data_IF_215313020134
#
_entry.id   IF_215313020134
#
_cell.length_a   1.000
_cell.length_b   1.000
_cell.length_c   1.000
_cell.angle_alpha   90.00
_cell.angle_beta   90.00
_cell.angle_gamma   90.00
#
_symmetry.space_group_name_H-M   'P 1'
#
loop_
_entity.id
_entity.type
_entity.pdbx_description
1 polymer ?
#
# COMPACT_ATOMS: atom_id res chain seq x y z
N UNK A 1 -8.84 -41.05 15.27
CA UNK A 1 -8.73 -39.23 15.46
C UNK A 1 -8.99 -38.79 14.02
N UNK A 2 -10.16 -37.47 14.34
CA UNK A 2 -10.64 -36.91 13.03
C UNK A 2 -9.90 -35.89 12.85
N UNK A 3 -9.62 -35.94 11.61
CA UNK A 3 -8.82 -34.89 10.81
C UNK A 3 -9.56 -33.64 10.17
N UNK A 4 -9.32 -32.29 10.91
CA UNK A 4 -9.63 -31.27 11.02
C UNK A 4 -9.32 -30.78 10.05
N UNK A 5 -10.10 -30.50 8.28
CA UNK A 5 -9.79 -30.19 7.52
C UNK A 5 -9.58 -28.69 7.48
N UNK A 6 -8.51 -28.25 7.27
CA UNK A 6 -8.23 -26.41 7.44
C UNK A 6 -9.09 -25.87 6.00
N UNK A 7 -10.05 -25.16 6.68
CA UNK A 7 -10.99 -24.26 5.16
C UNK A 7 -10.18 -22.80 5.12
N UNK A 8 -8.97 -23.28 4.27
CA UNK A 8 -8.40 -22.15 3.54
C UNK A 8 -9.19 -21.30 2.75
N UNK A 9 -8.44 -20.14 2.15
CA UNK A 9 -9.53 -18.88 1.45
C UNK A 9 -9.26 -19.32 0.16
N UNK A 10 -8.61 -20.30 -0.61
CA UNK A 10 -8.63 -21.04 -1.52
C UNK A 10 -9.44 -21.92 -1.75
N UNK A 11 -10.20 -22.44 -0.80
CA UNK A 11 -11.22 -23.51 -1.23
C UNK A 11 -12.77 -22.57 -1.28
N UNK A 12 -12.59 -21.58 -0.47
CA UNK A 12 -13.49 -20.85 -0.50
C UNK A 12 -14.13 -20.35 -2.04
N UNK A 13 -12.83 -19.66 -2.74
CA UNK A 13 -12.91 -19.34 -4.35
C UNK A 13 -13.21 -20.09 -5.13
N UNK A 14 -12.88 -21.46 -5.07
CA UNK A 14 -13.28 -22.76 -5.57
C UNK A 14 -14.92 -22.91 -6.20
N UNK A 15 -15.73 -22.74 -4.75
CA UNK A 15 -17.16 -23.11 -4.47
C UNK A 15 -17.82 -22.22 -5.30
N UNK A 16 -17.35 -21.14 -5.29
CA UNK A 16 -17.75 -19.41 -6.12
C UNK A 16 -17.86 -19.61 -7.55
N UNK A 17 -16.93 -20.59 -8.08
CA UNK A 17 -16.88 -20.71 -9.85
C UNK A 17 -17.84 -21.63 -10.36
N UNK A 18 -18.39 -22.56 -9.27
CA UNK A 18 -19.30 -23.64 -10.02
C UNK A 18 -20.60 -23.81 -9.64
N UNK A 19 -20.69 -21.96 -9.30
CA UNK A 19 -22.48 -22.23 -9.50
C UNK A 19 -22.56 -20.96 -10.59
N UNK A 20 -21.99 -21.03 -11.79
CA UNK A 20 -22.28 -20.05 -12.46
C UNK A 20 -22.30 -20.75 -14.20
N UNK A 21 -23.21 -22.13 -14.07
CA UNK A 21 -23.06 -22.40 -15.39
C UNK A 21 -24.89 -23.30 -15.06
N UNK A 22 -25.85 -22.48 -14.84
CA UNK A 22 -26.98 -22.97 -16.40
C UNK A 22 -27.30 -21.96 -16.82
N UNK A 23 -27.26 -21.97 -18.05
CA UNK A 23 -27.90 -21.22 -19.55
C UNK A 23 -29.36 -21.23 -19.82
N UNK A 24 -30.00 -20.48 -19.58
CA UNK A 24 -31.32 -20.36 -20.19
C UNK A 24 -32.06 -18.92 -20.54
N UNK A 25 -31.10 -17.77 -20.18
CA UNK A 25 -32.04 -15.87 -20.14
C UNK A 25 -31.31 -15.64 -20.84
N UNK A 26 -30.20 -15.56 -21.89
CA UNK A 26 -29.46 -14.52 -23.05
C UNK A 26 -29.85 -14.02 -24.12
N UNK A 27 -31.34 -14.61 -24.25
CA UNK A 27 -31.68 -14.60 -26.19
C UNK A 27 -32.91 -13.68 -25.94
N UNK A 28 -32.96 -13.46 -24.75
CA UNK A 28 -34.43 -12.27 -25.00
C UNK A 28 -34.43 -10.44 -25.18
N UNK A 29 -33.12 -10.57 -24.10
CA UNK A 29 -32.79 -9.01 -24.15
C UNK A 29 -32.08 -8.08 -25.28
N UNK A 30 -31.81 -8.44 -25.92
CA UNK A 30 -31.71 -7.67 -27.81
C UNK A 30 -32.84 -7.04 -28.17
N UNK A 31 -34.02 -7.55 -28.26
CA UNK A 31 -34.94 -6.64 -29.03
C UNK A 31 -35.68 -5.68 -27.68
N UNK A 32 -35.55 -5.40 -26.76
CA UNK A 32 -35.68 -4.79 -25.96
C UNK A 32 -35.79 -2.65 -26.38
N UNK A 33 -34.39 -2.73 -27.17
CA UNK A 33 -33.01 -1.57 -27.06
C UNK A 33 -34.16 -0.24 -27.91
N UNK A 34 -34.80 -0.81 -28.46
CA UNK A 34 -35.64 0.27 -29.48
C UNK A 34 -36.85 0.63 -29.39
N UNK A 35 -37.42 0.10 -28.25
CA UNK A 35 -38.80 0.72 -27.76
C UNK A 35 -38.63 1.70 -27.22
N UNK A 36 -37.56 1.87 -26.09
CA UNK A 36 -37.28 3.11 -25.14
C UNK A 36 -37.34 4.69 -25.81
N UNK A 37 -37.86 4.79 -26.30
CA UNK A 37 -37.97 6.39 -26.15
C UNK A 37 -39.58 6.96 -26.32
N UNK A 38 -39.93 7.98 -25.29
CA UNK A 38 -40.69 8.32 -25.24
C UNK A 38 -42.24 8.03 -24.08
N UNK A 39 -41.63 7.25 -22.77
CA UNK A 39 -42.63 7.18 -21.58
C UNK A 39 -42.36 8.71 -21.25
N UNK A 40 -43.34 9.02 -21.07
CA UNK A 40 -43.59 10.15 -20.21
C UNK A 40 -42.77 10.08 -18.94
N UNK A 41 -41.96 11.33 -18.29
CA UNK A 41 -41.16 11.16 -17.16
C UNK A 41 -41.90 11.35 -15.77
N UNK A 42 -42.13 10.38 -15.03
CA UNK A 42 -43.24 10.23 -13.87
C UNK A 42 -42.68 11.62 -13.02
N UNK A 43 -43.70 12.08 -12.68
CA UNK A 43 -43.63 13.59 -11.72
C UNK A 43 -43.28 12.99 -10.83
N UNK A 44 -43.20 11.60 -9.84
CA UNK A 44 -42.41 11.29 -8.86
C UNK A 44 -41.10 11.49 -8.87
N UNK A 45 -40.34 11.15 -9.80
CA UNK A 45 -39.04 10.83 -10.19
C UNK A 45 -38.06 11.75 -9.19
N UNK A 46 -38.77 12.95 -8.76
CA UNK A 46 -38.16 13.52 -7.93
C UNK A 46 -38.10 13.74 -6.65
N UNK A 47 -39.08 12.44 -6.10
CA UNK A 47 -39.67 12.30 -5.02
C UNK A 47 -38.36 11.50 -4.09
N UNK A 48 -37.28 10.11 -5.36
CA UNK A 48 -36.94 9.52 -4.59
C UNK A 48 -35.30 10.07 -5.06
N UNK A 49 -34.35 10.64 -4.00
CA UNK A 49 -33.12 10.56 -4.40
C UNK A 49 -32.25 9.63 -4.97
N UNK A 50 -31.70 9.86 -6.30
CA UNK A 50 -30.98 8.75 -6.68
C UNK A 50 -30.00 7.90 -5.83
N UNK A 51 -30.27 6.76 -5.34
CA UNK A 51 -29.72 5.93 -4.57
C UNK A 51 -28.18 5.59 -5.43
N UNK A 52 -26.87 6.28 -5.01
CA UNK A 52 -25.96 5.93 -5.74
C UNK A 52 -25.77 3.90 -5.83
N UNK A 53 -25.45 3.56 -7.32
CA UNK A 53 -25.78 2.14 -7.46
C UNK A 53 -24.18 1.20 -6.38
N UNK A 54 -24.66 -0.04 -6.67
CA UNK A 54 -23.37 -0.82 -5.66
C UNK A 54 -21.90 -0.75 -6.25
N UNK A 55 -22.20 -0.33 -8.08
CA UNK A 55 -21.30 0.08 -8.60
C UNK A 55 -20.42 1.18 -8.20
N UNK A 56 -21.05 2.17 -8.50
CA UNK A 56 -21.29 3.24 -8.16
C UNK A 56 -20.13 3.84 -7.03
N UNK A 57 -21.37 3.08 -5.82
CA UNK A 57 -19.92 3.23 -4.38
C UNK A 57 -18.95 2.09 -4.58
N UNK A 58 -18.38 1.43 -5.21
CA UNK A 58 -17.16 1.11 -5.35
C UNK A 58 -16.44 1.56 -6.20
N UNK A 59 -16.66 2.57 -6.95
CA UNK A 59 -16.03 2.63 -7.73
C UNK A 59 -15.78 4.40 -7.08
N UNK A 60 -16.37 4.93 -6.07
CA UNK A 60 -16.28 6.21 -5.36
C UNK A 60 -14.79 5.86 -3.78
N UNK A 61 -15.55 4.37 -3.67
CA UNK A 61 -14.68 4.62 -2.84
C UNK A 61 -13.25 4.05 -3.61
N UNK A 62 -12.99 3.30 -5.04
CA UNK A 62 -11.90 3.15 -5.25
C UNK A 62 -11.19 4.95 -5.39
N UNK A 63 -11.78 5.60 -6.05
CA UNK A 63 -11.31 7.01 -6.40
C UNK A 63 -10.55 7.66 -4.98
N UNK A 64 -11.54 7.38 -4.13
CA UNK A 64 -11.18 7.73 -2.85
C UNK A 64 -9.80 7.48 -1.71
N UNK A 65 -9.62 6.03 -2.59
CA UNK A 65 -8.51 5.77 -1.91
C UNK A 65 -7.58 6.40 -3.23
N UNK A 66 -7.53 6.25 -3.98
CA UNK A 66 -6.31 6.59 -5.09
C UNK A 66 -5.84 8.14 -4.67
N UNK A 67 -6.93 8.86 -4.69
CA UNK A 67 -6.63 10.40 -3.95
C UNK A 67 -5.88 10.62 -2.57
N UNK A 68 -6.55 9.77 -1.88
CA UNK A 68 -5.53 10.11 -0.50
C UNK A 68 -4.22 9.12 -0.47
N UNK A 69 -3.99 8.09 -1.32
CA UNK A 69 -2.62 7.47 -1.89
C UNK A 69 -2.21 8.45 -2.42
N UNK A 70 -2.67 9.24 -3.62
CA UNK A 70 -1.74 10.20 -3.85
C UNK A 70 -1.14 11.53 -3.36
N UNK A 71 -2.20 12.12 -2.17
CA UNK A 71 -1.85 13.36 -1.27
C UNK A 71 -1.04 13.00 -0.46
N UNK A 72 -0.83 11.59 -0.10
CA UNK A 72 0.22 10.75 0.81
C UNK A 72 1.48 10.91 0.63
N UNK A 73 1.56 10.78 -1.06
CA UNK A 73 2.75 10.10 -1.87
C UNK A 73 3.39 11.77 -2.24
N UNK A 74 2.29 12.83 -2.37
CA UNK A 74 3.24 13.99 -2.99
C UNK A 74 3.84 14.80 -1.39
N UNK A 75 3.56 13.87 -0.27
CA UNK A 75 4.31 14.85 0.90
C UNK A 75 5.29 14.13 0.89
N UNK A 76 5.98 13.15 0.29
CA UNK A 76 6.56 12.28 0.52
C UNK A 76 8.15 12.27 -0.70
N UNK A 77 7.55 12.12 -1.30
CA UNK A 77 8.72 12.39 -2.77
C UNK A 77 7.87 12.02 -4.00
N UNK A 78 7.55 12.98 -4.85
CA UNK A 78 7.31 12.99 -5.99
C UNK A 78 7.27 11.81 -6.90
N UNK A 79 8.39 11.09 -6.85
CA UNK A 79 9.40 10.06 -7.64
C UNK A 79 8.34 8.87 -7.34
N UNK A 80 7.85 8.59 -5.94
CA UNK A 80 7.32 7.64 -5.58
C UNK A 80 5.17 7.75 -5.00
N UNK A 81 4.98 8.77 -6.16
CA UNK A 81 3.76 9.01 -6.22
C UNK A 81 3.15 7.59 -6.80
N UNK A 82 2.15 7.13 -6.14
CA UNK A 82 1.13 6.07 -6.07
C UNK A 82 1.91 4.87 -5.46
N UNK A 83 3.18 4.82 -5.71
CA UNK A 83 3.72 3.25 -5.12
C UNK A 83 3.68 3.09 -3.86
N UNK A 84 2.75 1.99 -3.34
CA UNK A 84 2.66 0.89 -1.86
C UNK A 84 4.26 1.19 -1.52
N UNK A 85 4.30 1.25 0.14
CA UNK A 85 5.93 0.91 0.69
C UNK A 85 6.53 -0.29 0.26
N UNK A 86 5.54 -1.15 0.45
CA UNK A 86 5.87 -2.58 0.23
C UNK A 86 6.64 -2.78 -1.18
N UNK A 87 5.83 -2.27 -2.12
CA UNK A 87 6.29 -2.61 -3.36
C UNK A 87 7.46 -1.69 -3.76
N UNK A 88 7.94 -0.24 -2.86
CA UNK A 88 8.93 0.29 -3.08
C UNK A 88 10.26 -0.37 -2.44
N UNK A 89 10.02 -1.35 -1.42
CA UNK A 89 10.60 -2.14 -0.54
C UNK A 89 11.32 -3.51 -1.65
N UNK A 90 10.05 -3.50 -2.98
CA UNK A 90 10.28 -5.17 -3.46
C UNK A 90 11.25 -4.76 -4.35
N UNK A 91 11.01 -3.42 -5.27
CA UNK A 91 11.95 -2.53 -6.20
C UNK A 91 12.77 -2.33 -5.87
N UNK A 92 13.77 -1.75 -4.32
CA UNK A 92 14.82 -2.02 -4.06
C UNK A 92 15.50 -3.13 -3.74
N UNK A 93 14.62 -4.17 -3.18
CA UNK A 93 15.34 -5.84 -3.06
C UNK A 93 15.86 -6.00 -4.44
N UNK A 94 14.53 -6.30 -5.29
CA UNK A 94 15.65 -6.35 -6.82
C UNK A 94 16.52 -5.95 -7.31
N UNK A 95 16.72 -4.49 -7.42
CA UNK A 95 17.39 -3.86 -7.78
C UNK A 95 18.89 -3.95 -7.27
N UNK A 96 18.62 -4.67 -5.58
CA UNK A 96 19.71 -4.93 -4.76
C UNK A 96 20.23 -6.23 -5.57
N UNK A 97 19.80 -7.02 -5.28
CA UNK A 97 20.30 -8.46 -5.92
C UNK A 97 20.58 -8.66 -7.00
N UNK A 98 20.00 -7.49 -8.06
CA UNK A 98 20.77 -7.76 -9.39
C UNK A 98 21.78 -6.79 -9.05
N UNK A 99 21.80 -5.98 -8.46
CA UNK A 99 23.36 -5.06 -8.29
C UNK A 99 24.48 -5.92 -7.45
N UNK A 100 24.17 -6.91 -6.85
CA UNK A 100 24.87 -7.64 -5.93
C UNK A 100 25.90 -8.32 -7.12
N UNK A 101 27.58 -8.30 -6.67
CA UNK A 101 28.04 -9.32 -7.55
C UNK A 101 27.55 -10.78 -7.67
N UNK A 102 27.41 -10.78 -9.55
CA UNK A 102 27.34 -12.46 -9.36
C UNK A 102 28.21 -12.51 -10.47
N UNK A 103 28.91 -13.97 -10.18
CA UNK A 103 30.10 -14.33 -11.15
C UNK A 103 29.54 -14.59 -12.17
N UNK A 104 28.30 -15.87 -12.06
CA UNK A 104 27.69 -16.35 -12.99
C UNK A 104 27.26 -15.76 -14.18
N UNK A 105 26.73 -14.14 -13.43
CA UNK A 105 26.25 -13.37 -14.49
C UNK A 105 27.41 -12.74 -15.52
N UNK A 106 28.53 -12.71 -15.04
CA UNK A 106 29.78 -11.69 -15.60
C UNK A 106 30.16 -13.48 -16.87
N UNK A 107 30.36 -14.30 -16.44
CA UNK A 107 30.64 -15.74 -17.48
C UNK A 107 29.34 -15.75 -18.32
N UNK A 108 27.89 -15.49 -18.23
CA UNK A 108 27.53 -15.77 -18.89
C UNK A 108 27.10 -14.32 -20.03
N UNK A 109 27.67 -13.37 -19.66
CA UNK A 109 27.46 -12.34 -19.80
C UNK A 109 29.11 -12.05 -20.95
N UNK A 110 30.12 -12.65 -20.57
CA UNK A 110 31.01 -13.04 -21.45
C UNK A 110 30.93 -14.12 -22.39
N UNK A 111 30.38 -15.05 -22.11
CA UNK A 111 29.77 -15.81 -23.16
C UNK A 111 28.70 -14.94 -24.49
N UNK A 112 27.88 -14.50 -23.64
CA UNK A 112 26.67 -13.49 -24.74
C UNK A 112 27.91 -12.31 -25.38
N UNK A 113 29.05 -11.98 -24.90
CA UNK A 113 30.08 -11.08 -25.40
C UNK A 113 30.47 -11.87 -26.74
N UNK A 114 31.16 -13.10 -26.46
CA UNK A 114 31.58 -13.51 -27.88
C UNK A 114 30.29 -13.56 -28.99
N UNK A 115 29.32 -14.24 -28.96
CA UNK A 115 28.47 -14.27 -29.77
C UNK A 115 28.17 -13.00 -30.50
N UNK A 116 28.08 -11.84 -29.41
CA UNK A 116 27.83 -10.55 -29.95
C UNK A 116 28.98 -10.03 -31.36
N UNK A 117 30.41 -10.57 -30.66
CA UNK A 117 31.76 -9.99 -31.59
C UNK A 117 31.40 -11.00 -32.79
N UNK A 118 31.21 -12.09 -32.62
CA UNK A 118 30.82 -12.92 -33.79
C UNK A 118 29.87 -11.90 -34.67
N UNK A 119 29.23 -11.64 -34.16
CA UNK A 119 27.87 -10.61 -34.83
C UNK A 119 28.59 -9.48 -35.68
N UNK A 120 29.26 -8.65 -35.13
CA UNK A 120 30.15 -7.43 -34.66
C UNK A 120 30.89 -7.78 -36.13
N UNK A 121 31.29 -9.00 -36.21
CA UNK A 121 32.72 -9.02 -37.39
C UNK A 121 32.07 -9.79 -38.49
N UNK A 122 31.22 -10.39 -38.25
CA UNK A 122 30.46 -10.28 -40.01
C UNK A 122 29.64 -9.62 -40.59
N UNK A 123 28.76 -8.85 -39.47
CA UNK A 123 28.55 -7.25 -39.98
C UNK A 123 29.40 -6.15 -40.50
N UNK A 124 30.66 -6.18 -39.94
CA UNK A 124 32.04 -5.78 -40.63
C UNK A 124 32.17 -6.04 -41.25
N UNK A 125 32.53 -7.31 -42.02
CA UNK A 125 32.58 -7.99 -42.94
C UNK A 125 31.65 -8.00 -44.39
N UNK A 126 30.64 -8.11 -43.88
CA UNK A 126 29.67 -7.06 -44.84
C UNK A 126 29.26 -6.36 -44.92
N UNK A 127 29.81 -5.46 -44.31
CA UNK A 127 30.05 -3.52 -44.95
C UNK A 127 31.20 -3.63 -45.69
N UNK A 128 32.14 -4.57 -45.38
CA UNK A 128 33.61 -4.18 -45.80
C UNK A 128 33.24 -4.74 -47.05
N UNK A 129 32.50 -6.19 -47.30
CA UNK A 129 32.13 -6.43 -48.68
C UNK A 129 31.22 -5.37 -49.74
N UNK A 130 30.18 -4.59 -49.07
CA UNK A 130 29.69 -3.42 -49.42
C UNK A 130 30.54 -2.78 -50.13
N UNK A 131 31.59 -1.97 -49.12
CA UNK A 131 32.28 -0.82 -49.40
C UNK A 131 33.52 -1.38 -50.71
N UNK A 132 33.77 -2.65 -50.59
CA UNK A 132 34.51 -3.27 -52.03
C UNK A 132 33.81 -3.39 -53.52
N UNK A 133 32.74 -3.30 -53.03
CA UNK A 133 31.86 -2.71 -54.62
C UNK A 133 31.62 -1.57 -54.61
N UNK A 134 32.03 -0.67 -53.92
CA UNK A 134 31.50 0.81 -54.12
C UNK A 134 32.85 1.85 -53.78
N UNK A 135 34.07 0.74 -53.71
CA UNK A 135 35.00 1.98 -52.68
C UNK A 135 36.19 2.43 -53.32
N UNK A 136 36.39 2.75 -54.49
CA UNK A 136 37.71 3.31 -55.26
C UNK A 136 37.35 4.79 -55.77
N UNK A 137 37.74 5.16 -54.55
CA UNK A 137 38.12 6.87 -54.90
C UNK A 137 37.90 7.49 -53.54
N UNK A 138 38.83 7.77 -53.08
CA UNK A 138 39.46 9.25 -52.19
C UNK A 138 40.78 9.12 -51.37
N UNK A 139 42.08 9.12 -51.72
CA UNK A 139 42.86 10.01 -50.63
C UNK A 139 42.81 11.20 -50.20
N UNK A 140 43.42 11.25 -49.06
CA UNK A 140 43.93 12.54 -48.34
C UNK A 140 42.85 13.13 -47.69
N UNK A 141 42.81 13.00 -46.17
CA UNK A 141 43.60 14.27 -45.58
C UNK A 141 43.72 13.89 -44.12
N UNK A 142 45.30 13.90 -43.80
CA UNK A 142 46.05 14.21 -42.31
C UNK A 142 45.07 15.29 -41.39
N UNK A 143 44.76 15.21 -40.66
CA UNK A 143 45.16 16.71 -39.73
C UNK A 143 44.93 16.37 -38.10
N UNK A 144 46.42 16.08 -37.22
CA UNK A 144 46.30 15.85 -36.07
C UNK A 144 45.72 17.27 -35.61
N UNK A 145 45.42 17.13 -34.39
CA UNK A 145 45.14 18.15 -33.32
C UNK A 145 45.48 17.43 -31.99
N UNK A 146 45.99 17.63 -31.32
CA UNK A 146 46.44 17.57 -30.01
C UNK A 146 45.87 18.48 -29.07
N UNK A 147 46.12 18.44 -27.62
CA UNK A 147 45.62 19.29 -26.64
C UNK A 147 43.90 19.41 -26.31
N UNK A 148 43.07 19.33 -25.20
CA UNK A 148 43.46 19.43 -24.06
C UNK A 148 43.78 18.71 -22.70
N UNK A 149 43.97 19.00 -21.85
CA UNK A 149 44.09 18.27 -20.70
C UNK A 149 43.08 19.09 -19.65
N UNK A 150 42.14 18.41 -19.51
CA UNK A 150 41.43 19.42 -18.33
C UNK A 150 40.93 18.75 -17.35
N UNK A 151 42.04 18.47 -16.23
CA UNK A 151 42.10 18.03 -14.96
C UNK A 151 40.69 18.62 -14.06
N UNK A 152 39.60 17.70 -14.05
CA UNK A 152 38.44 17.88 -12.99
C UNK A 152 38.23 16.89 -11.62
N UNK A 153 38.98 17.18 -10.88
CA UNK A 153 38.75 17.45 -9.59
C UNK A 153 37.49 17.55 -9.15
N UNK A 154 36.87 16.49 -8.49
CA UNK A 154 35.61 17.14 -7.83
C UNK A 154 35.14 16.74 -6.48
N UNK A 155 35.74 17.11 -5.92
CA UNK A 155 35.57 17.24 -4.36
C UNK A 155 34.57 16.13 -4.04
N UNK A 156 34.63 14.87 -3.31
CA UNK A 156 34.24 14.04 -2.89
C UNK A 156 33.91 13.98 -1.25
N UNK A 157 32.72 15.10 -0.92
CA UNK A 157 32.41 15.72 0.35
C UNK A 157 30.71 15.82 0.43
N UNK A 158 30.35 14.02 -0.07
CA UNK A 158 28.97 14.11 0.49
C UNK A 158 29.18 13.62 1.71
N UNK A 159 28.89 14.68 2.75
CA UNK A 159 28.76 14.52 4.41
C UNK A 159 27.58 13.27 4.14
N UNK A 160 28.17 12.29 5.21
CA UNK A 160 27.59 10.96 5.92
C UNK A 160 26.51 11.78 6.87
N UNK A 161 25.33 12.54 7.08
CA UNK A 161 24.13 12.43 7.73
C UNK A 161 23.42 11.38 8.59
N UNK A 162 24.52 10.35 9.02
CA UNK A 162 23.77 9.39 10.02
C UNK A 162 22.80 10.43 10.91
N UNK A 163 22.41 10.10 11.35
CA UNK A 163 21.48 10.60 12.14
C UNK A 163 21.06 9.21 13.35
N UNK A 164 22.19 10.02 14.69
CA UNK A 164 22.11 9.26 15.67
C UNK A 164 20.75 8.94 16.31
N UNK A 165 20.15 7.55 16.23
CA UNK A 165 19.22 7.59 16.67
C UNK A 165 19.22 7.78 18.55
N UNK A 166 18.67 8.49 19.06
CA UNK A 166 18.63 9.15 20.38
C UNK A 166 17.69 8.32 20.55
N UNK A 167 17.80 7.12 21.58
CA UNK A 167 16.71 6.82 22.45
C UNK A 167 16.45 7.23 23.36
N UNK A 168 15.08 8.25 22.90
CA UNK A 168 14.35 8.70 24.00
C UNK A 168 14.36 7.55 25.25
N UNK A 169 14.98 7.87 26.79
CA UNK A 169 14.56 6.95 27.73
C UNK A 169 13.47 7.37 28.46
N UNK A 170 12.31 7.99 27.94
CA UNK A 170 11.19 8.95 28.96
C UNK A 170 9.88 7.94 28.96
N UNK A 171 10.50 6.31 29.27
CA UNK A 171 9.45 5.45 28.73
C UNK A 171 9.10 5.27 30.43
N UNK A 172 10.33 5.59 31.43
CA UNK A 172 10.95 4.46 32.72
C UNK A 172 10.99 4.89 33.93
N UNK A 173 10.17 6.52 33.63
CA UNK A 173 9.64 6.96 35.17
C UNK A 173 9.48 7.98 35.44
N UNK A 174 7.81 7.40 35.09
CA UNK A 174 7.06 8.24 36.06
C UNK A 174 6.07 7.63 37.08
N UNK A 175 7.01 7.77 38.35
CA UNK A 175 6.15 8.64 39.81
C UNK A 175 6.08 9.78 39.33
N UNK A 176 4.33 9.50 38.41
CA UNK A 176 4.04 11.06 38.67
C UNK A 176 2.98 11.01 39.35
N UNK A 177 3.26 12.33 40.68
CA UNK A 177 2.03 12.42 41.61
C UNK A 177 0.76 12.63 40.45
N UNK A 178 -0.11 11.49 40.81
CA UNK A 178 -1.71 11.17 40.18
C UNK A 178 -2.45 12.14 40.51
N UNK A 179 -2.43 12.99 39.74
CA UNK A 179 -3.77 14.15 40.11
C UNK A 179 -5.22 13.49 40.32
N UNK A 180 -5.45 14.26 41.74
CA UNK A 180 -7.18 13.43 42.06
C UNK A 180 -7.86 13.33 41.36
N UNK A 181 -8.06 12.35 40.69
CA UNK A 181 -9.17 11.79 39.49
C UNK A 181 -8.70 11.24 38.02
N UNK A 182 -6.89 11.22 37.97
CA UNK A 182 -6.26 10.39 37.17
C UNK A 182 -6.67 9.09 36.98
N UNK A 183 -6.94 8.02 36.23
CA UNK A 183 -7.52 6.57 36.65
C UNK A 183 -6.00 6.00 35.72
N UNK A 184 -4.93 5.59 36.90
CA UNK A 184 -3.86 4.72 36.39
C UNK A 184 -4.58 3.45 35.20
N UNK A 185 -4.10 3.86 33.62
CA UNK A 185 -3.81 2.81 32.79
C UNK A 185 -3.01 1.92 32.84
N UNK A 186 -3.66 0.58 33.12
CA UNK A 186 -2.78 -0.49 33.26
C UNK A 186 -2.30 -0.63 32.16
N UNK A 187 -1.04 -1.65 32.03
CA UNK A 187 0.05 -2.14 30.72
C UNK A 187 -1.15 -3.15 30.00
N UNK A 188 -1.47 -2.65 29.01
CA UNK A 188 -2.14 -3.85 27.78
C UNK A 188 -3.90 -3.32 28.15
N UNK A 189 -4.26 -2.73 28.75
CA UNK A 189 -5.49 -2.20 28.57
C UNK A 189 -6.31 -1.58 27.15
N UNK A 190 -6.91 -1.97 27.18
CA UNK A 190 -8.06 -1.68 25.61
C UNK A 190 -7.87 -0.05 25.68
N UNK A 191 -7.79 0.17 24.60
CA UNK A 191 -7.07 1.95 24.69
C UNK A 191 -8.37 2.64 23.78
N UNK A 192 -8.83 3.59 24.12
CA UNK A 192 -9.91 4.50 23.39
C UNK A 192 -8.80 5.04 21.91
N UNK A 193 -8.10 4.63 22.10
CA UNK A 193 -7.15 5.15 20.88
C UNK A 193 -7.30 4.45 19.53
N UNK A 194 -7.33 3.44 19.68
CA UNK A 194 -7.64 2.13 18.88
C UNK A 194 -9.26 1.94 18.82
N UNK A 195 -9.36 1.67 17.56
CA UNK A 195 -10.91 1.21 17.11
C UNK A 195 -11.75 0.00 18.11
N UNK A 196 -10.49 -1.13 17.82
CA UNK A 196 -11.16 -2.15 18.52
C UNK A 196 -11.16 -2.04 20.01
N UNK A 197 -10.40 -1.58 20.20
CA UNK A 197 -9.58 -0.88 22.50
C UNK A 197 -11.03 -0.25 22.68
N UNK A 198 -11.84 0.81 21.83
CA UNK A 198 -12.84 1.64 21.91
C UNK A 198 -13.80 0.73 22.35
N UNK A 199 -14.20 0.13 21.15
CA UNK A 199 -14.99 -1.04 20.74
C UNK A 199 -15.49 -2.02 22.17
N UNK A 200 -14.22 -2.43 22.87
CA UNK A 200 -14.28 -3.57 23.64
C UNK A 200 -14.40 -2.42 25.15
N UNK A 201 -13.93 -1.56 25.42
CA UNK A 201 -14.32 -0.51 26.27
C UNK A 201 -15.53 0.18 26.60
N UNK A 202 -16.35 0.22 25.39
CA UNK A 202 -17.64 0.46 25.09
C UNK A 202 -18.56 -0.52 25.56
N UNK A 203 -18.23 -1.88 25.15
CA UNK A 203 -19.43 -3.27 25.60
C UNK A 203 -18.64 -3.24 27.47
N UNK A 204 -17.28 -3.06 27.61
CA UNK A 204 -17.28 -3.41 29.42
C UNK A 204 -18.13 -2.15 30.08
N UNK A 205 -18.01 -0.81 29.59
CA UNK A 205 -19.08 0.45 30.07
C UNK A 205 -20.22 -0.10 30.11
N UNK A 206 -20.68 -0.71 29.23
CA UNK A 206 -22.56 -1.03 29.09
C UNK A 206 -22.47 -1.64 30.02
N UNK A 207 -21.52 -3.16 30.22
CA UNK A 207 -21.75 -3.85 31.16
C UNK A 207 -22.19 -3.19 32.48
N UNK A 208 -20.98 -2.64 33.15
CA UNK A 208 -20.91 -2.11 34.69
C UNK A 208 -22.16 -0.94 34.74
N UNK A 209 -22.61 -0.45 33.82
CA UNK A 209 -23.66 0.74 33.91
C UNK A 209 -24.94 -0.22 34.41
N UNK A 210 -25.23 -1.75 33.36
CA UNK A 210 -26.19 -2.49 33.41
C UNK A 210 -25.79 -3.00 35.26
N UNK A 211 -24.69 -3.18 35.11
CA UNK A 211 -24.51 -3.73 36.96
C UNK A 211 -25.14 -3.17 38.01
N UNK A 212 -24.54 -1.87 37.72
CA UNK A 212 -25.05 -0.37 38.68
C UNK A 212 -26.40 -0.04 38.70
N UNK A 213 -27.12 -0.22 37.44
CA UNK A 213 -28.68 -0.05 37.13
C UNK A 213 -29.28 -0.99 38.13
N UNK A 214 -28.88 -2.09 38.44
CA UNK A 214 -29.70 -3.06 38.67
C UNK A 214 -29.55 -3.76 40.13
N UNK A 215 -28.81 -3.07 40.72
CA UNK A 215 -27.99 -2.53 42.24
C UNK A 215 -29.52 -2.08 42.89
N UNK A 216 -30.01 -3.05 44.00
CA UNK A 216 -31.23 -2.12 44.37
C UNK A 216 -30.79 -1.01 45.67
N UNK A 217 -29.55 -1.09 46.05
CA UNK A 217 -28.89 -0.15 46.83
C UNK A 217 -28.64 1.51 46.34
N UNK A 218 -28.72 0.74 45.07
CA UNK A 218 -28.27 2.51 44.19
C UNK A 218 -29.47 2.92 43.90
N UNK A 219 -30.31 2.05 43.57
CA UNK A 219 -31.88 2.38 42.87
C UNK A 219 -32.48 2.84 43.93
N UNK A 220 -32.32 2.42 45.45
CA UNK A 220 -32.78 2.89 46.40
C UNK A 220 -32.46 4.64 46.56
N UNK A 221 -31.17 5.06 47.03
CA UNK A 221 -30.72 6.00 46.95
C UNK A 221 -29.02 5.70 46.14
N UNK A 222 -29.12 6.96 45.28
CA UNK A 222 -28.08 7.12 43.97
C UNK A 222 -26.98 7.59 44.31
N UNK A 223 -27.28 8.80 44.89
CA UNK A 223 -26.20 9.71 45.71
C UNK A 223 -25.77 9.49 47.23
N UNK A 224 -26.06 8.64 48.05
CA UNK A 224 -25.74 8.16 49.25
C UNK A 224 -24.62 7.15 48.52
N UNK A 225 -25.09 5.70 47.48
CA UNK A 225 -24.03 5.23 47.40
C UNK A 225 -22.78 5.70 46.86
N UNK A 226 -23.15 6.89 45.34
CA UNK A 226 -21.80 7.79 44.92
C UNK A 226 -21.20 8.02 46.12
N UNK A 227 -21.42 8.78 47.22
CA UNK A 227 -20.49 9.43 48.37
C UNK A 227 -19.86 8.29 48.99
N UNK A 228 -20.41 6.97 49.30
CA UNK A 228 -19.77 5.85 49.74
C UNK A 228 -18.85 5.79 48.98
N UNK A 229 -18.73 5.28 48.07
CA UNK A 229 -17.65 5.11 47.17
C UNK A 229 -16.97 6.27 46.61
N UNK A 230 -17.24 7.42 46.54
CA UNK A 230 -16.10 8.72 46.60
C UNK A 230 -15.29 8.24 48.00
N UNK A 231 -15.79 7.87 49.62
CA UNK A 231 -15.52 8.10 50.51
C UNK A 231 -14.59 6.97 50.38
N UNK A 232 -14.81 5.82 49.55
CA UNK A 232 -14.13 4.38 49.59
C UNK A 232 -12.36 4.61 48.77
N UNK A 233 -12.96 5.26 47.93
CA UNK A 233 -11.68 5.45 46.42
C UNK A 233 -10.57 6.58 47.15
N UNK A 234 -11.06 7.33 48.45
CA UNK A 234 -9.93 8.41 49.11
C UNK A 234 -8.96 7.92 49.93
N UNK A 235 -9.46 6.63 50.22
CA UNK A 235 -7.98 5.37 51.18
C UNK A 235 -7.94 4.60 50.42
#
# INVERSE_FOLDING_TARGET
MAIKKRNTLRNKAANRGSTQTNNVETNILNNATSILEKLPEDPKAFLHQPKESKKDKILNKQSSFLSQVQQKALKVNPSLSGISKSSARRRKRKMRDELKPKMQDLLTSLDQEEDLKQISNDLKKRQAEVLKVYGNNNNNNNNNNANDNDDMDIDNTAKNNVTNIIRKSSYLKANSVIEPGSIKIKKNAPSIRNQKGSKLLTVNETKRFNEVLTNQVFQKNPFGSLRELIKMQKY
#
